data_IF_412168671672
#
_entry.id   IF_412168671672
#
_cell.length_a   1.000
_cell.length_b   1.000
_cell.length_c   1.000
_cell.angle_alpha   90.00
_cell.angle_beta   90.00
_cell.angle_gamma   90.00
#
_symmetry.space_group_name_H-M   'P 1'
#
loop_
_entity.id
_entity.type
_entity.pdbx_description
1 polymer ?
#
# COMPACT_ATOMS: atom_id res chain seq x y z
N UNK A 1 -7.25 14.74 9.14
CA UNK A 1 -7.98 13.77 8.67
C UNK A 1 -7.64 12.85 8.34
N UNK A 2 -8.11 11.56 9.04
CA UNK A 2 -7.46 10.39 8.75
C UNK A 2 -7.99 9.47 7.12
N UNK A 3 -6.18 9.85 6.61
CA UNK A 3 -6.84 9.26 5.32
C UNK A 3 -6.73 7.82 5.45
N UNK A 4 -8.13 7.00 4.83
CA UNK A 4 -7.91 5.68 4.79
C UNK A 4 -9.20 4.89 5.15
N UNK A 5 -10.38 5.99 5.82
CA UNK A 5 -11.67 5.56 6.95
C UNK A 5 -12.05 6.64 6.30
N UNK A 6 -12.14 7.22 4.77
CA UNK A 6 -13.07 8.09 4.52
C UNK A 6 -13.26 7.83 3.16
N UNK A 7 -14.79 8.13 2.91
CA UNK A 7 -15.36 8.28 1.55
C UNK A 7 -14.98 8.72 0.36
N UNK A 8 -14.47 9.65 0.42
CA UNK A 8 -13.71 10.49 -0.54
C UNK A 8 -12.13 9.66 -1.02
N UNK A 9 -11.34 9.22 0.17
CA UNK A 9 -10.50 8.68 -0.42
C UNK A 9 -10.36 6.97 -0.87
N UNK A 10 -11.80 6.80 -0.42
CA UNK A 10 -12.15 5.29 -0.98
C UNK A 10 -12.41 5.46 -2.73
N UNK A 11 -13.57 6.89 -2.84
CA UNK A 11 -13.89 7.40 -3.85
C UNK A 11 -12.86 7.41 -5.12
N UNK A 12 -11.07 8.43 -4.28
CA UNK A 12 -10.15 8.62 -5.11
C UNK A 12 -9.95 6.91 -5.39
N UNK A 13 -9.37 6.24 -4.51
CA UNK A 13 -8.95 4.55 -5.18
C UNK A 13 -9.49 3.95 -5.64
N UNK A 14 -10.96 4.08 -5.84
CA UNK A 14 -11.76 3.58 -6.62
C UNK A 14 -11.24 4.29 -8.13
N UNK A 15 -11.38 5.31 -8.35
CA UNK A 15 -11.13 6.60 -9.51
C UNK A 15 -9.69 5.66 -10.10
N UNK A 16 -8.73 5.70 -9.26
CA UNK A 16 -7.05 5.52 -9.84
C UNK A 16 -7.32 3.89 -10.17
N UNK A 17 -7.76 3.40 -9.56
CA UNK A 17 -7.73 1.72 -10.27
C UNK A 17 -8.23 1.35 -11.17
N UNK A 18 -9.85 2.34 -11.76
CA UNK A 18 -10.63 2.01 -12.53
C UNK A 18 -9.40 2.94 -13.90
N UNK A 19 -8.77 3.73 -13.74
CA UNK A 19 -7.56 4.31 -14.88
C UNK A 19 -6.76 3.33 -14.92
N UNK A 20 -6.17 2.80 -14.26
CA UNK A 20 -5.02 1.96 -14.20
C UNK A 20 -4.96 0.31 -14.27
N UNK A 21 -6.81 0.19 -14.70
CA UNK A 21 -7.40 -1.24 -14.83
C UNK A 21 -6.72 -1.63 -16.39
N UNK A 22 -7.07 -1.18 -17.42
CA UNK A 22 -6.56 -1.71 -18.78
C UNK A 22 -5.20 -1.72 -18.79
N UNK A 23 -4.07 -1.04 -18.21
CA UNK A 23 -3.03 -0.68 -18.17
C UNK A 23 -2.36 -2.26 -17.21
N UNK A 24 -3.06 -2.37 -16.07
CA UNK A 24 -2.88 -3.81 -15.07
C UNK A 24 -3.16 -4.84 -15.78
N UNK A 25 -4.86 -4.94 -17.01
CA UNK A 25 -4.57 -6.06 -17.84
C UNK A 25 -3.88 -6.37 -19.00
N UNK A 26 -3.02 -5.19 -19.52
CA UNK A 26 -2.19 -5.66 -20.83
C UNK A 26 -0.98 -5.62 -20.74
N UNK A 27 -0.63 -5.96 -19.52
CA UNK A 27 0.95 -5.76 -18.59
C UNK A 27 1.23 -7.70 -17.91
N UNK A 28 2.50 -7.61 -17.46
CA UNK A 28 2.34 -8.76 -16.91
C UNK A 28 1.79 -9.05 -15.72
N UNK A 29 1.39 -9.81 -15.19
CA UNK A 29 0.92 -10.24 -13.92
C UNK A 29 1.66 -10.63 -12.94
N UNK A 30 0.98 -10.66 -11.39
CA UNK A 30 1.30 -11.07 -10.35
C UNK A 30 1.91 -12.52 -10.72
N UNK A 31 1.23 -13.21 -11.13
CA UNK A 31 1.00 -14.44 -11.15
C UNK A 31 1.94 -14.67 -12.32
N UNK A 32 2.02 -14.03 -13.25
CA UNK A 32 3.94 -14.49 -14.11
C UNK A 32 4.91 -13.78 -13.18
N UNK A 33 4.79 -12.97 -12.13
CA UNK A 33 6.01 -12.88 -11.58
C UNK A 33 6.15 -14.01 -10.75
N UNK A 34 4.93 -14.60 -10.13
CA UNK A 34 5.64 -15.38 -9.09
C UNK A 34 5.85 -16.55 -10.22
N UNK A 35 5.25 -17.13 -11.22
CA UNK A 35 5.41 -18.03 -12.22
C UNK A 35 6.82 -18.38 -12.43
N UNK A 36 7.34 -17.15 -13.09
CA UNK A 36 8.79 -16.86 -13.09
C UNK A 36 10.24 -17.23 -12.45
N UNK A 37 9.72 -16.12 -11.76
CA UNK A 37 10.63 -15.49 -10.15
C UNK A 37 10.51 -16.30 -8.85
N UNK A 38 9.36 -17.30 -8.48
CA UNK A 38 9.96 -17.97 -7.21
C UNK A 38 10.91 -18.67 -7.45
N UNK A 39 11.61 -18.83 -6.33
CA UNK A 39 12.97 -19.78 -6.07
C UNK A 39 14.14 -19.50 -6.16
N UNK A 40 14.08 -18.18 -7.47
CA UNK A 40 15.31 -17.92 -8.01
C UNK A 40 16.59 -17.33 -7.59
N UNK A 41 16.38 -16.74 -6.33
CA UNK A 41 17.11 -16.23 -4.73
C UNK A 41 16.86 -16.85 -3.47
N UNK A 42 17.98 -17.37 -3.14
CA UNK A 42 17.45 -17.31 -1.23
C UNK A 42 17.62 -16.46 -1.03
N UNK A 43 18.21 -14.88 -1.39
CA UNK A 43 18.33 -13.48 -0.30
C UNK A 43 17.19 -12.59 -1.10
N UNK A 44 16.58 -11.81 0.10
CA UNK A 44 16.07 -10.13 -0.75
C UNK A 44 16.73 -9.45 0.49
N UNK A 45 17.21 -7.94 -0.52
CA UNK A 45 17.41 -6.68 0.36
C UNK A 45 16.02 -5.74 0.10
N UNK A 46 15.50 -5.16 1.08
CA UNK A 46 14.34 -4.37 1.29
C UNK A 46 15.18 -3.23 1.49
N UNK A 47 15.15 -2.12 0.68
CA UNK A 47 15.83 -0.94 0.61
C UNK A 47 14.65 0.22 1.18
N UNK A 48 14.26 0.56 2.20
CA UNK A 48 13.85 1.55 2.71
C UNK A 48 13.79 2.82 2.86
N UNK A 49 13.49 4.21 2.59
CA UNK A 49 13.86 5.62 3.02
C UNK A 49 13.92 5.65 4.10
N UNK A 50 14.29 5.08 5.22
CA UNK A 50 14.89 5.83 6.42
C UNK A 50 16.32 6.73 7.07
N UNK A 51 16.70 7.14 7.42
CA UNK A 51 17.86 8.37 7.87
C UNK A 51 19.42 7.39 7.47
N UNK A 52 19.20 5.76 8.21
CA UNK A 52 20.27 5.06 8.23
C UNK A 52 20.53 4.55 6.65
N UNK A 53 19.88 4.56 5.79
CA UNK A 53 19.95 3.90 4.32
C UNK A 53 21.68 4.48 3.84
N UNK A 54 22.07 6.22 3.41
CA UNK A 54 22.82 6.22 3.34
C UNK A 54 24.44 5.74 3.68
N UNK A 55 24.33 5.11 4.50
CA UNK A 55 25.63 4.66 5.12
C UNK A 55 25.72 3.24 4.81
N UNK A 56 24.37 2.45 3.96
CA UNK A 56 24.56 1.13 3.59
C UNK A 56 24.94 1.37 2.07
N UNK A 57 24.51 2.25 1.41
CA UNK A 57 24.70 2.15 -0.20
C UNK A 57 26.07 1.53 -0.77
N UNK A 58 27.64 1.39 0.10
CA UNK A 58 28.40 1.37 -0.55
C UNK A 58 28.61 0.16 -0.44
N UNK A 59 28.45 -0.91 0.78
CA UNK A 59 28.44 -2.40 0.78
C UNK A 59 27.09 -3.08 -0.25
N UNK A 60 25.74 -2.16 -0.18
CA UNK A 60 24.80 -2.59 -1.60
C UNK A 60 25.39 -2.47 -2.91
N UNK A 61 25.95 -1.37 -3.30
CA UNK A 61 26.57 -1.23 -4.34
C UNK A 61 27.84 -2.47 -4.74
N UNK A 62 28.57 -2.72 -3.88
CA UNK A 62 29.31 -4.27 -3.61
C UNK A 62 28.30 -5.32 -4.14
N UNK A 63 27.43 -5.15 -3.20
CA UNK A 63 26.79 -6.53 -3.21
C UNK A 63 25.25 -6.83 -3.92
N UNK A 64 25.09 -5.52 -4.87
CA UNK A 64 23.58 -6.21 -5.48
C UNK A 64 23.60 -7.15 -6.22
N UNK A 65 24.47 -7.73 -7.12
CA UNK A 65 24.27 -8.68 -7.73
C UNK A 65 24.08 -10.22 -7.41
N UNK A 66 24.28 -10.13 -6.22
CA UNK A 66 24.31 -11.35 -5.23
C UNK A 66 22.55 -11.52 -4.39
N UNK A 67 21.95 -10.38 -4.40
CA UNK A 67 20.35 -10.95 -3.79
C UNK A 67 19.72 -10.21 -4.41
N UNK A 68 18.31 -10.37 -4.64
CA UNK A 68 17.29 -9.99 -5.21
C UNK A 68 17.32 -8.37 -4.26
N UNK A 69 16.94 -7.25 -5.02
CA UNK A 69 16.71 -6.18 -4.52
C UNK A 69 15.07 -5.77 -4.94
N UNK A 70 14.51 -5.26 -3.50
CA UNK A 70 13.62 -4.23 -3.53
C UNK A 70 13.72 -3.04 -2.84
N UNK A 71 13.27 -1.69 -4.07
CA UNK A 71 13.69 -0.95 -3.28
C UNK A 71 12.36 0.11 -3.04
N UNK A 72 11.65 0.81 -1.86
CA UNK A 72 10.30 1.68 -2.27
C UNK A 72 10.91 2.76 -3.02
N UNK A 73 9.48 3.00 -3.62
CA UNK A 73 9.72 4.11 -4.58
C UNK A 73 10.15 5.61 -4.33
N UNK A 74 10.26 5.70 -3.36
CA UNK A 74 11.17 7.40 -2.31
C UNK A 74 12.39 6.84 -2.38
N UNK A 75 13.09 5.23 -2.44
CA UNK A 75 14.43 4.88 -2.57
C UNK A 75 15.01 4.98 -3.96
N UNK A 76 14.36 4.89 -5.22
CA UNK A 76 14.41 4.36 -6.26
C UNK A 76 15.18 5.91 -6.73
N UNK A 77 14.86 7.14 -6.47
CA UNK A 77 15.78 8.08 -6.80
C UNK A 77 17.07 8.34 -6.11
N UNK A 78 17.51 7.68 -5.00
CA UNK A 78 18.55 7.62 -4.39
C UNK A 78 19.51 6.59 -4.87
N UNK A 79 18.78 5.55 -5.01
CA UNK A 79 19.46 4.72 -5.60
C UNK A 79 19.67 4.61 -6.77
N UNK A 80 19.44 5.49 -7.99
CA UNK A 80 19.47 5.87 -8.91
C UNK A 80 20.84 7.06 -9.03
N UNK A 81 20.80 7.82 -8.13
CA UNK A 81 22.01 8.45 -7.94
C UNK A 81 23.26 8.09 -7.05
N UNK A 82 23.55 6.85 -6.78
CA UNK A 82 24.50 6.32 -6.72
C UNK A 82 24.56 4.89 -7.12
N UNK A 83 24.05 4.83 -8.81
CA UNK A 83 24.52 3.56 -9.65
C UNK A 83 23.81 2.70 -8.99
N UNK A 84 23.06 1.88 -8.19
CA UNK A 84 22.59 1.22 -7.42
C UNK A 84 21.38 0.67 -8.15
N UNK A 85 21.35 -0.60 -9.13
CA UNK A 85 20.05 -0.83 -9.74
C UNK A 85 19.29 -1.76 -8.57
N UNK A 86 18.18 -1.64 -8.78
CA UNK A 86 17.15 -2.17 -8.05
C UNK A 86 16.38 -3.12 -8.90
N UNK A 87 16.30 -4.85 -8.66
CA UNK A 87 15.63 -6.08 -9.13
C UNK A 87 13.33 -4.95 -9.56
N UNK A 88 13.32 -4.64 -8.16
CA UNK A 88 12.20 -4.52 -8.31
C UNK A 88 11.96 -3.00 -7.39
N UNK A 89 10.96 -2.36 -7.90
CA UNK A 89 10.67 -0.99 -7.32
C UNK A 89 9.09 -0.90 -7.30
N UNK A 90 8.82 -0.47 -5.77
CA UNK A 90 7.37 -1.32 -4.94
C UNK A 90 6.86 0.40 -4.82
N UNK A 91 5.61 0.43 -5.59
CA UNK A 91 4.81 1.84 -4.71
C UNK A 91 3.50 1.26 -4.54
N UNK A 92 2.96 2.08 -3.41
CA UNK A 92 1.73 1.08 -2.77
C UNK A 92 0.66 2.62 -2.55
N UNK A 93 1.10 3.80 -2.56
CA UNK A 93 0.58 5.22 -1.80
C UNK A 93 -0.26 6.04 -3.62
N UNK A 94 -1.14 6.32 -3.33
CA UNK A 94 -2.22 6.95 -4.01
C UNK A 94 -1.83 8.55 -4.61
N UNK A 95 -1.41 9.04 -3.47
CA UNK A 95 -1.16 10.27 -3.48
C UNK A 95 -0.41 10.94 -4.97
N UNK A 96 -0.54 12.12 -5.64
CA UNK A 96 0.28 12.90 -6.72
C UNK A 96 1.70 12.65 -6.47
N UNK A 97 1.67 13.53 -5.36
CA UNK A 97 3.55 13.52 -4.60
C UNK A 97 4.57 12.45 -4.32
N UNK A 98 3.52 11.05 -4.43
CA UNK A 98 4.20 9.90 -4.16
C UNK A 98 4.87 9.44 -6.49
N UNK A 99 3.77 9.70 -6.65
CA UNK A 99 3.69 9.31 -8.47
C UNK A 99 5.50 10.18 -8.61
N UNK A 100 5.51 11.26 -7.98
CA UNK A 100 7.21 12.31 -8.66
C UNK A 100 8.16 11.76 -8.56
N UNK A 101 8.45 10.38 -7.42
CA UNK A 101 9.53 9.35 -7.51
C UNK A 101 9.81 8.60 -8.38
N UNK A 102 8.66 8.92 -10.05
CA UNK A 102 9.05 8.21 -10.74
C UNK A 102 9.25 9.39 -12.10
N UNK A 103 8.97 10.58 -11.51
CA UNK A 103 9.47 11.56 -12.41
C UNK A 103 10.71 11.94 -12.88
N UNK A 104 11.46 10.93 -12.84
CA UNK A 104 12.89 10.87 -13.50
C UNK A 104 13.14 10.53 -14.64
N UNK A 105 13.92 10.85 -15.48
CA UNK A 105 14.59 10.11 -16.63
C UNK A 105 16.24 9.97 -16.62
N UNK A 106 16.38 8.55 -16.07
CA UNK A 106 17.75 8.04 -15.81
C UNK A 106 17.82 7.00 -16.97
N UNK A 107 17.59 7.11 -18.38
CA UNK A 107 17.92 6.42 -19.55
C UNK A 107 18.12 4.92 -19.31
N UNK A 108 18.69 4.53 -19.66
CA UNK A 108 19.55 2.97 -19.77
C UNK A 108 19.71 2.53 -18.55
N UNK A 109 19.82 3.17 -17.29
CA UNK A 109 19.48 2.81 -15.64
C UNK A 109 18.06 1.78 -15.54
N UNK A 110 17.44 2.41 -16.38
CA UNK A 110 15.98 1.74 -15.87
C UNK A 110 15.78 0.77 -16.42
N UNK A 111 16.19 0.22 -17.55
CA UNK A 111 16.75 -1.24 -18.41
C UNK A 111 16.63 -2.48 -17.30
N UNK A 112 15.56 -3.53 -17.46
CA UNK A 112 15.52 -4.47 -16.66
C UNK A 112 15.20 -4.58 -15.21
N UNK A 113 14.80 -3.08 -15.09
CA UNK A 113 13.98 -3.16 -13.37
C UNK A 113 12.75 -3.14 -13.84
N UNK A 114 12.01 -3.86 -13.10
CA UNK A 114 10.31 -4.16 -12.60
C UNK A 114 10.17 -3.07 -11.67
N UNK A 115 8.99 -2.38 -12.64
CA UNK A 115 8.32 -1.51 -11.16
C UNK A 115 6.76 -2.27 -10.71
N UNK A 116 6.92 -2.41 -9.25
CA UNK A 116 5.42 -2.86 -9.20
C UNK A 116 4.81 -2.39 -8.53
N UNK A 117 3.50 -1.69 -9.02
CA UNK A 117 2.17 -0.70 -8.56
C UNK A 117 1.42 -1.34 -7.77
N UNK A 118 0.71 -0.96 -6.75
CA UNK A 118 -1.10 -1.18 -6.19
C UNK A 118 -1.88 -0.91 -7.59
N UNK A 119 -2.65 -1.29 -7.41
CA UNK A 119 -3.70 -0.96 -8.42
C UNK A 119 -4.42 0.52 -7.89
N UNK A 120 -4.28 1.08 -6.85
CA UNK A 120 -5.04 2.18 -6.61
C UNK A 120 -3.46 3.22 -6.42
N UNK A 121 -2.41 3.11 -7.21
CA UNK A 121 -1.19 4.49 -7.44
C UNK A 121 -1.84 5.58 -8.34
N UNK A 122 -1.54 6.88 -7.83
CA UNK A 122 -1.77 7.64 -8.49
C UNK A 122 -1.29 7.98 -10.63
N UNK A 123 -2.25 7.96 -11.12
CA UNK A 123 -2.05 7.61 -12.80
C UNK A 123 -1.06 8.30 -13.25
N UNK A 124 -0.62 9.27 -13.13
CA UNK A 124 0.63 10.12 -13.23
C UNK A 124 1.65 9.25 -13.35
N UNK A 125 2.05 8.23 -11.86
CA UNK A 125 2.99 7.57 -11.64
C UNK A 125 3.08 6.22 -13.15
N UNK A 126 1.80 5.61 -13.60
CA UNK A 126 2.19 5.26 -14.57
C UNK A 126 1.92 5.90 -15.87
N UNK A 127 1.85 6.94 -16.08
CA UNK A 127 2.23 7.94 -17.08
C UNK A 127 3.85 7.94 -17.30
N UNK A 128 4.45 8.30 -16.04
CA UNK A 128 5.75 7.93 -16.11
C UNK A 128 6.46 7.20 -16.41
N UNK A 129 5.55 5.81 -16.12
CA UNK A 129 6.65 4.25 -16.33
C UNK A 129 6.34 3.97 -17.91
N UNK A 130 5.10 4.52 -18.80
CA UNK A 130 4.81 4.29 -20.11
C UNK A 130 5.27 5.45 -20.90
N UNK A 131 5.69 6.62 -20.60
CA UNK A 131 6.16 7.43 -21.28
C UNK A 131 7.93 7.56 -21.50
N UNK A 132 8.23 6.18 -20.92
CA UNK A 132 9.80 6.09 -20.48
C UNK A 132 9.97 4.70 -20.56
N UNK A 133 8.92 3.88 -21.39
CA UNK A 133 9.35 2.28 -21.80
C UNK A 133 9.97 1.69 -19.65
N UNK A 134 9.33 2.00 -19.41
CA UNK A 134 9.48 1.05 -18.04
C UNK A 134 8.83 0.05 -18.09
N UNK A 135 9.76 -0.92 -17.58
CA UNK A 135 8.76 -2.51 -17.42
C UNK A 135 7.83 -2.41 -16.32
N UNK A 136 6.66 -2.80 -16.10
CA UNK A 136 5.91 -2.37 -14.74
C UNK A 136 4.42 -3.61 -14.87
N UNK A 137 4.19 -4.10 -13.68
CA UNK A 137 2.95 -4.38 -13.35
C UNK A 137 2.06 -4.09 -12.15
N UNK A 138 1.15 -4.32 -12.40
CA UNK A 138 0.14 -3.85 -11.52
C UNK A 138 -0.69 -4.77 -10.74
N UNK A 139 -0.81 -4.49 -9.06
CA UNK A 139 -1.53 -5.53 -8.63
C UNK A 139 -2.50 -4.94 -7.62
N UNK A 140 -4.03 -5.33 -7.96
CA UNK A 140 -5.37 -4.81 -7.32
C UNK A 140 -4.92 -4.82 -6.09
N UNK A 141 -5.16 -3.96 -5.33
CA UNK A 141 -5.13 -4.29 -3.59
C UNK A 141 -6.86 -5.62 -3.33
N UNK A 142 -6.80 -5.60 -2.23
CA UNK A 142 -7.45 -6.67 -1.52
C UNK A 142 -8.79 -5.62 -1.22
N UNK A 143 -9.54 -5.22 -2.19
CA UNK A 143 -10.83 -4.36 -1.91
C UNK A 143 -11.70 -4.71 -2.45
N UNK A 144 -12.93 -4.09 -1.83
CA UNK A 144 -14.36 -4.19 -1.81
C UNK A 144 -14.48 -4.03 -4.05
N UNK A 145 -14.18 -2.70 -4.26
CA UNK A 145 -13.95 -2.69 -5.89
C UNK A 145 -13.53 -3.71 -6.27
N UNK A 146 -12.55 -3.39 -6.27
CA UNK A 146 -11.50 -5.03 -6.87
C UNK A 146 -12.06 -6.34 -6.93
N UNK A 147 -12.47 -6.75 -5.99
CA UNK A 147 -13.16 -7.81 -6.14
C UNK A 147 -14.44 -8.08 -6.29
N UNK A 148 -15.53 -7.10 -6.77
CA UNK A 148 -16.26 -6.94 -7.35
C UNK A 148 -16.52 -6.83 -8.84
N UNK A 149 -15.08 -6.21 -9.35
CA UNK A 149 -14.70 -6.45 -10.61
C UNK A 149 -14.36 -8.32 -11.20
N UNK A 150 -14.36 -8.97 -10.57
CA UNK A 150 -14.03 -10.55 -10.33
C UNK A 150 -13.04 -10.53 -11.06
N UNK A 151 -11.77 -10.06 -11.25
CA UNK A 151 -10.67 -10.84 -12.50
C UNK A 151 -10.10 -11.25 -11.62
N UNK A 152 -10.14 -12.58 -10.88
CA UNK A 152 -9.57 -13.48 -9.97
C UNK A 152 -8.16 -14.09 -10.75
N UNK A 153 -7.97 -14.09 -11.76
CA UNK A 153 -6.19 -14.22 -12.40
C UNK A 153 -5.51 -13.49 -11.78
N UNK A 154 -5.34 -12.24 -11.23
CA UNK A 154 -4.85 -11.26 -11.47
C UNK A 154 -4.09 -11.20 -9.79
N UNK A 155 -5.26 -12.41 -9.17
CA UNK A 155 -5.05 -12.45 -7.74
C UNK A 155 -4.70 -11.12 -7.12
N UNK A 156 -4.50 -10.76 -5.55
CA UNK A 156 -4.59 -9.50 -4.94
C UNK A 156 -3.61 -9.18 -4.17
N UNK A 157 -3.03 -7.93 -3.99
CA UNK A 157 -2.27 -7.90 -2.28
C UNK A 157 -2.60 -7.29 -1.36
N UNK A 158 -2.44 -8.59 -0.40
CA UNK A 158 -3.11 -8.67 0.71
C UNK A 158 -2.67 -7.55 2.05
N UNK A 159 -3.53 -6.18 2.45
CA UNK A 159 -3.56 -5.10 2.97
C UNK A 159 -1.73 -5.17 3.50
N UNK A 160 -1.38 -4.56 2.92
CA UNK A 160 0.05 -4.11 3.15
C UNK A 160 -0.30 -2.33 3.71
N UNK A 161 0.42 -2.07 4.83
CA UNK A 161 0.16 -0.46 5.14
C UNK A 161 1.24 -0.03 4.72
N UNK A 162 2.32 0.06 4.03
CA UNK A 162 3.17 0.71 3.89
C UNK A 162 4.10 0.22 2.78
N UNK A 163 4.48 0.21 1.72
CA UNK A 163 5.86 -0.14 0.55
C UNK A 163 6.93 -0.88 1.29
N UNK A 164 6.84 -0.78 2.36
CA UNK A 164 8.24 -1.63 2.81
C UNK A 164 7.41 -3.11 3.09
N UNK A 165 6.13 -3.04 3.63
CA UNK A 165 5.10 -4.40 3.68
C UNK A 165 5.15 -4.80 2.55
N UNK A 166 4.76 -4.39 1.95
CA UNK A 166 4.41 -5.00 0.23
C UNK A 166 6.17 -5.61 -0.67
N UNK A 167 7.01 -4.77 -0.20
CA UNK A 167 8.31 -5.72 -0.73
C UNK A 167 8.27 -6.86 0.55
N UNK A 168 8.32 -6.81 1.46
CA UNK A 168 8.53 -7.90 2.49
C UNK A 168 7.11 -9.18 2.19
N UNK A 169 6.25 -8.71 2.29
CA UNK A 169 4.90 -9.46 1.31
C UNK A 169 5.53 -10.06 -0.23
N UNK A 170 5.83 -9.37 -1.03
CA UNK A 170 6.53 -9.99 -2.41
C UNK A 170 7.12 -10.96 -2.53
N UNK A 171 8.57 -10.65 -1.57
CA UNK A 171 9.54 -11.46 -1.10
C UNK A 171 9.42 -12.79 -0.52
N UNK A 172 8.55 -12.58 0.79
CA UNK A 172 7.81 -14.01 0.93
C UNK A 172 7.46 -14.78 -0.20
N UNK A 173 6.29 -14.37 -0.62
CA UNK A 173 5.73 -15.11 -2.06
C UNK A 173 6.42 -15.51 -3.08
N UNK A 174 7.84 -14.78 -3.46
CA UNK A 174 8.62 -15.23 -4.35
C UNK A 174 9.61 -16.30 -3.82
N UNK A 175 9.36 -16.70 -2.04
CA UNK A 175 10.37 -17.46 -1.80
C UNK A 175 11.50 -17.55 -1.59
N UNK A 176 11.79 -16.38 -0.99
CA UNK A 176 13.40 -15.62 -0.70
C UNK A 176 13.35 -16.63 1.00
N UNK A 177 14.71 -17.40 1.50
CA UNK A 177 14.93 -17.75 2.52
C UNK A 177 15.59 -16.80 3.68
N UNK A 178 15.47 -15.69 3.02
CA UNK A 178 16.04 -14.66 4.31
C UNK A 178 15.73 -13.69 3.72
N UNK A 179 15.40 -12.42 4.68
CA UNK A 179 15.03 -11.27 4.19
C UNK A 179 16.05 -9.95 4.79
N UNK A 180 16.38 -9.02 3.84
CA UNK A 180 17.30 -7.89 5.08
C UNK A 180 17.15 -6.67 4.65
N UNK A 181 16.37 -6.27 5.52
CA UNK A 181 16.20 -4.55 5.77
C UNK A 181 17.47 -3.35 6.33
N UNK A 182 17.32 -2.91 5.34
CA UNK A 182 18.47 -1.32 5.29
C UNK A 182 17.37 -0.48 5.22
N UNK A 183 17.92 0.97 5.70
CA UNK A 183 16.71 1.81 6.07
C UNK A 183 15.71 1.79 6.34
N UNK A 184 15.28 0.80 6.96
CA UNK A 184 13.78 0.52 7.43
C UNK A 184 14.04 1.23 8.76
N UNK A 185 13.65 2.26 9.03
CA UNK A 185 14.25 2.83 10.48
C UNK A 185 13.18 3.27 11.57
N UNK A 186 12.05 3.41 10.96
CA UNK A 186 10.88 3.71 11.57
C UNK A 186 10.87 4.54 12.61
N UNK A 187 11.89 5.06 12.52
CA UNK A 187 12.40 6.26 13.50
C UNK A 187 13.43 7.60 12.86
N UNK A 188 13.03 8.51 13.76
CA UNK A 188 13.68 9.81 13.62
C UNK A 188 15.89 9.40 13.72
N UNK A 189 16.34 10.10 12.89
CA UNK A 189 18.09 10.40 13.27
C UNK A 189 18.17 10.68 14.70
N UNK A 190 19.45 11.22 14.95
CA UNK A 190 20.03 11.80 16.07
C UNK A 190 19.92 13.09 15.94
N UNK A 191 19.87 13.82 14.79
CA UNK A 191 19.98 15.10 13.98
C UNK A 191 17.90 15.17 14.19
N UNK A 192 17.69 14.36 14.44
CA UNK A 192 15.67 14.75 14.18
C UNK A 192 15.56 14.47 12.41
N UNK A 193 16.56 14.16 11.71
CA UNK A 193 16.21 14.13 10.15
C UNK A 193 14.80 12.49 10.18
N UNK A 194 14.05 12.67 9.15
CA UNK A 194 12.55 11.44 9.23
C UNK A 194 13.27 11.15 8.00
N UNK A 195 14.30 11.26 6.86
CA UNK A 195 14.84 10.85 5.99
C UNK A 195 16.16 10.99 5.55
N UNK A 196 17.06 10.23 4.50
CA UNK A 196 18.13 10.55 4.25
C UNK A 196 18.44 11.56 3.64
N UNK A 197 19.28 12.30 3.46
CA UNK A 197 20.06 13.82 2.73
C UNK A 197 19.61 13.91 1.21
N UNK A 198 19.66 12.87 0.98
CA UNK A 198 19.27 12.85 -0.40
C UNK A 198 17.74 12.16 -0.90
N UNK A 199 17.07 12.56 0.19
CA UNK A 199 15.88 12.07 -0.11
C UNK A 199 15.08 13.59 -1.02
N UNK A 200 14.18 13.45 -2.43
CA UNK A 200 13.99 14.62 -2.77
C UNK A 200 12.72 15.59 -2.82
N UNK A 201 12.13 15.25 -1.15
CA UNK A 201 10.87 16.06 -0.51
C UNK A 201 12.15 16.91 0.69
N UNK A 202 13.08 16.81 0.86
CA UNK A 202 13.53 17.41 2.08
C UNK A 202 14.00 16.36 3.38
N UNK A 203 15.34 15.59 3.67
CA UNK A 203 15.60 14.97 5.24
C UNK A 203 14.46 14.97 6.14
N UNK A 204 13.80 16.38 6.15
CA UNK A 204 12.92 16.39 7.66
C UNK A 204 11.76 17.35 6.94
N UNK A 205 11.26 15.94 5.94
CA UNK A 205 10.06 15.89 5.60
C UNK A 205 9.18 15.92 6.69
N UNK A 206 9.27 14.91 7.14
CA UNK A 206 7.74 14.17 7.60
C UNK A 206 8.12 14.73 9.96
N UNK A 207 9.29 15.41 9.89
CA UNK A 207 10.00 15.65 11.28
C UNK A 207 9.31 16.34 12.00
N UNK A 208 8.29 16.99 11.67
CA UNK A 208 7.20 17.78 12.07
C UNK A 208 6.07 17.58 12.10
N UNK A 209 5.59 15.97 11.40
CA UNK A 209 4.31 16.60 11.12
C UNK A 209 3.47 15.09 12.46
N UNK A 210 4.14 14.64 13.46
CA UNK A 210 3.46 13.76 14.26
C UNK A 210 3.82 14.24 15.73
N UNK A 211 3.74 14.08 16.90
CA UNK A 211 4.17 13.72 18.23
C UNK A 211 5.23 12.73 17.97
N UNK A 212 6.46 13.19 19.03
CA UNK A 212 7.39 12.31 19.23
C UNK A 212 7.29 11.73 20.08
N UNK A 213 7.49 10.20 19.84
CA UNK A 213 7.37 9.43 21.24
C UNK A 213 8.71 8.74 20.96
N UNK A 214 9.20 8.14 22.34
CA UNK A 214 9.74 7.11 22.21
C UNK A 214 10.09 5.46 22.01
N UNK A 215 10.70 4.87 21.20
CA UNK A 215 10.66 3.10 21.41
C UNK A 215 12.25 2.93 21.70
N UNK A 216 12.37 1.46 21.70
CA UNK A 216 13.30 0.57 21.73
C UNK A 216 14.35 0.90 20.47
N UNK A 217 15.95 1.00 20.79
CA UNK A 217 16.92 1.51 19.48
C UNK A 217 17.26 0.31 19.16
N UNK A 218 17.75 0.26 17.73
CA UNK A 218 18.52 -0.98 17.02
C UNK A 218 20.06 -1.30 18.06
N UNK A 219 19.49 -2.71 18.62
CA UNK A 219 20.44 -3.03 19.70
C UNK A 219 20.13 -2.79 20.71
N UNK A 220 19.06 -2.76 21.39
CA UNK A 220 18.23 -2.82 22.57
C UNK A 220 18.93 -2.34 24.13
N UNK A 221 19.39 -0.60 23.60
CA UNK A 221 20.38 -0.48 24.82
C UNK A 221 20.27 0.96 24.97
N UNK A 222 19.38 1.92 23.99
CA UNK A 222 18.80 3.24 24.31
C UNK A 222 17.79 3.17 23.82
N UNK A 223 16.81 4.79 23.91
CA UNK A 223 15.50 5.03 23.15
C UNK A 223 16.03 5.81 21.89
N UNK A 224 15.05 5.63 21.35
CA UNK A 224 14.82 6.40 19.92
C UNK A 224 13.45 7.53 19.38
N UNK A 225 13.71 8.88 19.03
CA UNK A 225 12.07 8.77 18.56
C UNK A 225 11.75 8.68 17.56
N UNK A 226 10.61 8.57 17.58
CA UNK A 226 9.66 7.89 16.44
C UNK A 226 8.41 8.41 16.45
N UNK A 227 7.00 8.10 16.01
CA UNK A 227 5.66 8.15 16.18
C UNK A 227 4.65 7.33 16.22
N UNK A 228 3.28 7.32 16.51
CA UNK A 228 2.20 6.28 16.38
C UNK A 228 2.25 5.79 15.15
N UNK A 229 2.47 6.51 13.72
CA UNK A 229 2.08 5.26 12.67
C UNK A 229 3.58 4.08 11.88
N UNK A 230 4.54 4.94 12.66
CA UNK A 230 6.19 4.08 12.54
C UNK A 230 5.83 3.11 13.26
N UNK A 231 4.83 3.03 14.68
CA UNK A 231 5.22 2.23 15.37
C UNK A 231 3.74 1.22 14.99
N UNK A 232 3.04 1.46 14.22
CA UNK A 232 2.23 0.88 13.77
C UNK A 232 2.41 0.06 12.91
N UNK A 233 3.44 0.45 11.74
CA UNK A 233 4.07 -0.07 10.81
C UNK A 233 5.02 -1.39 11.38
N UNK A 234 5.90 -0.69 12.10
CA UNK A 234 6.84 -1.94 13.14
C UNK A 234 6.01 -2.82 13.78
N UNK A 235 4.97 -2.26 14.32
CA UNK A 235 3.94 -3.82 14.94
C UNK A 235 3.60 -4.81 13.91
N UNK A 236 3.21 -4.27 12.84
CA UNK A 236 2.70 -5.10 11.27
C UNK A 236 3.90 -5.80 11.14
N UNK A 237 5.48 -5.33 10.82
CA UNK A 237 6.17 -5.83 10.30
C UNK A 237 6.09 -7.42 11.31
N UNK A 238 6.64 -7.01 12.38
CA UNK A 238 6.63 -7.88 13.61
C UNK A 238 5.55 -9.13 13.22
N UNK A 239 4.56 -8.67 13.24
CA UNK A 239 3.42 -9.71 13.22
C UNK A 239 3.19 -10.48 11.95
N UNK A 240 4.04 -10.51 11.09
CA UNK A 240 4.50 -10.81 9.59
C UNK A 240 5.89 -11.53 9.66
N UNK A 241 6.89 -11.49 10.44
CA UNK A 241 7.68 -12.27 10.46
C UNK A 241 7.46 -13.38 11.26
N UNK A 242 6.90 -13.28 12.44
CA UNK A 242 6.29 -14.27 13.18
C UNK A 242 5.28 -15.08 12.74
N UNK A 243 4.16 -14.68 12.13
CA UNK A 243 3.80 -15.19 11.22
C UNK A 243 3.88 -16.27 10.01
N UNK A 244 4.85 -15.88 9.53
CA UNK A 244 5.62 -16.72 7.91
C UNK A 244 6.52 -17.13 8.24
N UNK A 245 7.08 -16.76 9.88
CA UNK A 245 8.41 -18.08 10.16
C UNK A 245 9.52 -17.44 9.25
N UNK A 246 10.10 -16.02 8.72
CA UNK A 246 11.20 -16.13 8.09
C UNK A 246 12.13 -15.73 8.95
N UNK A 247 13.57 -15.72 8.32
CA UNK A 247 14.80 -15.22 8.75
C UNK A 247 14.90 -14.00 8.17
N UNK A 248 14.78 -13.10 9.22
CA UNK A 248 14.61 -11.64 8.72
C UNK A 248 15.37 -11.12 9.77
N UNK A 249 16.58 -10.46 8.73
CA UNK A 249 17.98 -9.86 9.29
C UNK A 249 17.28 -8.10 9.24
N UNK A 250 17.68 -7.75 10.86
CA UNK A 250 17.77 -5.82 10.41
C UNK A 250 18.81 -5.44 11.06
N UNK A 251 19.09 -4.81 9.67
CA UNK A 251 20.76 -4.53 8.91
C UNK A 251 20.80 -2.89 8.77
N UNK A 252 19.78 -2.26 9.53
CA UNK A 252 19.61 -1.02 9.25
C UNK A 252 20.80 -0.11 10.32
N UNK A 253 21.62 -0.92 11.43
CA UNK A 253 22.65 -0.27 12.26
C UNK A 253 22.11 1.07 12.49
N UNK A 254 20.27 1.09 13.21
CA UNK A 254 19.87 2.54 13.57
C UNK A 254 18.63 2.31 13.42
N UNK A 255 17.77 3.36 13.62
CA UNK A 255 16.77 3.25 13.80
C UNK A 255 15.74 2.32 15.06
N UNK A 256 14.48 2.61 14.91
CA UNK A 256 13.52 1.24 16.10
C UNK A 256 14.30 0.25 16.09
N UNK A 257 14.16 -0.78 16.89
CA UNK A 257 14.67 -2.16 17.18
C UNK A 257 13.12 -2.80 16.49
N UNK A 258 13.15 -4.04 15.92
CA UNK A 258 12.36 -4.66 14.88
C UNK A 258 12.35 -6.23 15.98
N UNK A 259 11.30 -6.41 16.42
CA UNK A 259 11.13 -7.79 16.95
C UNK A 259 10.89 -8.59 16.16
N UNK A 260 11.35 -9.97 16.82
CA UNK A 260 11.17 -11.08 15.96
C UNK A 260 12.70 -11.24 14.76
N UNK A 261 13.15 -9.90 14.25
CA UNK A 261 14.57 -9.90 13.50
C UNK A 261 15.58 -10.43 14.40
N UNK A 262 16.11 -10.79 13.67
CA UNK A 262 17.76 -10.47 14.13
C UNK A 262 18.66 -9.78 13.45
N UNK A 263 19.17 -8.77 14.47
CA UNK A 263 20.20 -7.65 14.60
C UNK A 263 21.60 -7.67 13.79
N UNK A 264 22.30 -7.55 12.87
CA UNK A 264 23.41 -7.78 12.42
C UNK A 264 23.87 -6.63 11.63
N UNK A 265 25.17 -5.88 11.97
CA UNK A 265 25.79 -5.00 10.74
C UNK A 265 25.38 -5.62 9.19
N UNK A 266 25.09 -4.75 8.51
CA UNK A 266 24.89 -4.80 6.60
C UNK A 266 25.92 -6.01 6.24
N UNK A 267 27.04 -5.75 6.68
CA UNK A 267 28.37 -5.93 6.00
C UNK A 267 28.44 -7.60 6.69
N UNK A 268 28.28 -7.90 7.61
CA UNK A 268 28.15 -9.73 7.91
C UNK A 268 26.96 -10.29 7.06
N UNK A 269 26.00 -9.60 7.05
CA UNK A 269 24.65 -10.24 6.27
C UNK A 269 25.23 -10.44 4.85
N UNK A 270 25.82 -9.56 4.18
CA UNK A 270 26.56 -9.71 2.85
C UNK A 270 27.22 -10.59 3.27
N UNK A 271 28.22 -10.33 3.77
CA UNK A 271 30.12 -11.60 3.78
C UNK A 271 28.85 -13.05 3.90
N UNK A 272 27.84 -13.38 5.04
CA UNK A 272 27.59 -14.63 5.68
C UNK A 272 26.31 -15.21 4.73
N UNK A 273 25.55 -14.27 3.63
CA UNK A 273 24.28 -14.68 3.10
C UNK A 273 24.68 -14.62 1.75
N UNK A 274 25.54 -13.70 1.17
CA UNK A 274 25.41 -13.48 -0.15
C UNK A 274 26.88 -14.25 -0.53
N UNK A 275 26.95 -15.03 -0.77
CA UNK A 275 27.99 -16.05 -2.05
C UNK A 275 28.31 -16.02 -2.86
N UNK A 276 26.77 -16.09 -3.69
CA UNK A 276 26.96 -16.29 -5.12
C UNK A 276 26.32 -14.97 -5.93
N UNK A 277 27.07 -15.21 -7.04
CA UNK A 277 26.35 -13.82 -8.23
C UNK A 277 24.95 -14.38 -8.94
N UNK A 278 23.93 -13.61 -8.79
CA UNK A 278 22.63 -14.34 -9.34
C UNK A 278 22.81 -14.16 -10.91
N UNK A 279 21.82 -14.88 -11.76
CA UNK A 279 21.90 -14.69 -12.83
C UNK A 279 20.81 -13.44 -13.39
N UNK A 280 21.05 -12.50 -13.68
CA UNK A 280 20.67 -11.30 -13.68
C UNK A 280 20.61 -10.21 -15.04
N UNK A 281 19.84 -9.79 -15.63
CA UNK A 281 18.90 -9.81 -15.33
C UNK A 281 17.71 -11.32 -15.34
N UNK A 282 16.80 -11.05 -14.12
CA UNK A 282 16.28 -11.85 -13.73
C UNK A 282 14.91 -12.37 -15.40
N UNK A 283 14.73 -13.60 -15.89
CA UNK A 283 13.58 -13.88 -16.04
C UNK A 283 12.71 -13.05 -16.74
N UNK A 284 12.46 -12.79 -18.44
CA UNK A 284 11.55 -11.52 -19.06
C UNK A 284 9.82 -12.04 -18.41
N UNK A 285 9.31 -11.21 -18.00
CA UNK A 285 7.89 -11.21 -17.32
C UNK A 285 7.05 -10.71 -18.96
N UNK A 286 6.58 -12.17 -19.24
CA UNK A 286 5.36 -11.74 -20.83
C UNK A 286 4.03 -11.45 -19.96
N UNK A 287 3.26 -10.38 -21.02
CA UNK A 287 1.85 -10.00 -20.54
C UNK A 287 0.78 -11.07 -21.28
N UNK A 288 0.11 -11.26 -20.68
CA UNK A 288 -1.46 -12.24 -21.52
C UNK A 288 -1.42 -12.51 -23.56
N UNK A 289 -1.76 -13.47 -23.39
CA UNK A 289 -2.06 -13.30 -25.29
C UNK A 289 -3.46 -11.80 -25.55
N UNK A 290 -3.05 -11.40 -26.54
CA UNK A 290 -3.90 -10.09 -26.60
C UNK A 290 -5.39 -10.46 -26.94
N UNK A 291 -6.13 -11.55 -27.29
CA UNK A 291 -7.05 -12.78 -27.04
C UNK A 291 -7.98 -12.55 -25.49
N UNK A 292 -6.73 -13.12 -24.40
CA UNK A 292 -7.13 -12.78 -23.39
C UNK A 292 -7.37 -11.85 -21.91
N UNK A 293 -6.25 -10.28 -23.08
CA UNK A 293 -6.45 -9.08 -23.05
C UNK A 293 -7.66 -8.69 -23.06
N UNK A 294 -8.19 -9.00 -24.60
CA UNK A 294 -9.17 -8.19 -24.48
C UNK A 294 -10.70 -8.76 -24.05
N UNK A 295 -10.90 -10.15 -23.65
CA UNK A 295 -11.60 -10.67 -23.00
C UNK A 295 -11.71 -10.26 -21.47
N UNK A 296 -10.59 -9.92 -20.64
CA UNK A 296 -10.37 -9.96 -19.47
C UNK A 296 -11.10 -7.74 -19.03
N UNK A 297 -10.50 -7.10 -20.77
CA UNK A 297 -10.78 -5.72 -20.58
C UNK A 297 -12.49 -5.82 -20.33
N UNK A 298 -13.04 -6.64 -21.67
CA UNK A 298 -14.67 -6.27 -21.64
C UNK A 298 -15.25 -6.92 -20.51
N UNK A 299 -14.88 -8.06 -19.84
CA UNK A 299 -15.24 -8.42 -18.60
C UNK A 299 -14.97 -7.24 -17.47
N UNK A 300 -14.28 -6.39 -17.53
CA UNK A 300 -14.03 -5.10 -16.42
C UNK A 300 -15.04 -3.96 -17.12
N UNK A 301 -14.68 -3.93 -18.32
CA UNK A 301 -15.52 -2.85 -18.65
C UNK A 301 -17.00 -2.70 -18.76
N UNK A 302 -17.60 -4.06 -18.54
CA UNK A 302 -19.00 -4.70 -18.22
C UNK A 302 -18.99 -4.10 -16.94
N UNK A 303 -18.86 -4.73 -16.00
CA UNK A 303 -18.38 -4.64 -14.66
C UNK A 303 -18.52 -3.21 -14.38
N UNK A 304 -17.65 -2.10 -14.61
CA UNK A 304 -17.75 -0.63 -14.35
C UNK A 304 -18.99 -0.26 -15.01
N UNK A 305 -19.51 -0.44 -16.26
CA UNK A 305 -20.57 0.10 -16.65
C UNK A 305 -21.73 -0.36 -15.67
N UNK A 306 -21.73 -1.42 -14.65
CA UNK A 306 -23.01 -2.17 -14.32
C UNK A 306 -22.85 -0.82 -13.26
N UNK A 307 -21.49 -1.37 -12.34
CA UNK A 307 -21.53 -0.10 -10.80
C UNK A 307 -22.05 1.28 -11.40
N UNK A 308 -21.53 1.71 -12.76
CA UNK A 308 -22.07 3.51 -12.67
C UNK A 308 -23.45 3.19 -13.01
N UNK A 309 -24.24 2.62 -13.56
CA UNK A 309 -25.20 2.51 -13.60
C UNK A 309 -26.34 2.08 -12.17
N UNK A 310 -25.52 1.26 -11.19
CA UNK A 310 -25.89 1.06 -9.73
C UNK A 310 -26.38 2.15 -9.02
N UNK A 311 -24.86 2.92 -8.86
CA UNK A 311 -24.60 4.37 -8.31
C UNK A 311 -25.98 5.57 -8.59
N UNK A 312 -26.15 5.71 -9.77
CA UNK A 312 -27.08 6.46 -10.37
C UNK A 312 -28.30 6.07 -10.23
N UNK A 313 -28.96 4.77 -10.11
CA UNK A 313 -30.21 3.91 -9.35
C UNK A 313 -30.10 4.50 -8.07
N UNK A 314 -29.02 3.83 -7.26
CA UNK A 314 -29.08 4.11 -6.22
C UNK A 314 -28.84 6.06 -5.89
N UNK A 315 -28.47 6.51 -6.30
CA UNK A 315 -28.49 7.77 -5.83
C UNK A 315 -29.90 8.52 -5.90
N UNK A 316 -30.97 8.06 -7.15
CA UNK A 316 -32.25 8.21 -6.76
C UNK A 316 -32.99 7.54 -5.62
N UNK A 317 -33.06 6.86 -5.09
CA UNK A 317 -33.18 6.07 -3.49
C UNK A 317 -33.08 7.05 -2.59
N UNK A 318 -31.64 6.85 -2.72
CA UNK A 318 -31.11 7.64 -1.59
C UNK A 318 -31.76 9.23 -1.45
N UNK A 319 -32.19 9.90 -2.85
CA UNK A 319 -33.02 11.11 -2.46
C UNK A 319 -34.07 10.94 -2.37
N UNK A 320 -34.77 9.97 -2.35
CA UNK A 320 -36.46 9.79 -1.89
C UNK A 320 -36.27 9.36 -0.61
N UNK A 321 -35.43 8.70 -0.19
CA UNK A 321 -35.40 8.34 1.56
C UNK A 321 -35.10 9.52 2.12
N UNK A 322 -33.58 10.34 1.89
CA UNK A 322 -33.82 11.61 2.71
C UNK A 322 -34.66 12.46 2.45
N UNK A 323 -35.85 13.13 1.60
CA UNK A 323 -36.83 13.64 1.57
C UNK A 323 -37.78 13.37 2.08
N UNK A 324 -37.75 11.94 2.37
CA UNK A 324 -39.15 11.67 2.97
C UNK A 324 -38.51 11.81 4.81
N UNK A 325 -37.43 11.40 5.19
CA UNK A 325 -36.91 11.29 6.20
C UNK A 325 -36.78 13.06 6.41
N UNK A 326 -36.70 13.94 6.09
CA UNK A 326 -36.55 15.30 6.11
C UNK A 326 -38.22 15.84 6.37
N UNK A 327 -38.90 15.25 5.54
CA UNK A 327 -40.35 15.67 5.58
C UNK A 327 -40.65 15.15 7.28
N UNK A 328 -40.78 14.27 7.35
CA UNK A 328 -40.90 13.73 8.99
C UNK A 328 -40.42 14.48 9.85
N UNK A 329 -38.72 14.93 10.04
CA UNK A 329 -38.19 15.60 11.05
C UNK A 329 -38.93 16.96 10.72
N UNK A 330 -38.90 17.72 9.66
CA UNK A 330 -39.39 19.14 9.69
C UNK A 330 -41.22 19.16 10.74
N UNK A 331 -41.82 17.70 10.22
CA UNK A 331 -43.36 17.77 11.09
C UNK A 331 -43.24 16.97 12.53
N UNK A 332 -41.85 16.84 13.21
CA UNK A 332 -42.13 16.64 14.69
C UNK A 332 -42.51 17.39 15.54
N UNK A 333 -43.91 17.03 15.91
CA UNK A 333 -44.46 17.72 16.94
C UNK A 333 -44.11 17.27 18.13
N UNK A 334 -42.62 16.41 18.46
CA UNK A 334 -41.96 16.15 20.00
C UNK A 334 -42.79 14.85 20.67
N UNK A 335 -44.01 14.77 19.70
CA UNK A 335 -44.44 13.46 20.33
C UNK A 335 -43.79 11.97 20.16
N UNK A 336 -43.49 10.92 21.10
CA UNK A 336 -42.93 9.79 21.45
C UNK A 336 -43.51 9.09 20.21
N UNK A 337 -44.35 8.81 19.58
CA UNK A 337 -44.62 8.28 18.32
C UNK A 337 -44.27 8.89 16.75
N UNK A 338 -44.21 9.77 17.17
CA UNK A 338 -43.71 10.70 15.97
C UNK A 338 -41.35 10.14 16.23
N UNK A 339 -41.33 10.19 16.91
CA UNK A 339 -39.76 10.14 17.40
C UNK A 339 -39.78 8.42 17.06
N UNK A 340 -40.25 7.75 17.44
CA UNK A 340 -40.55 5.98 16.94
C UNK A 340 -40.64 5.62 15.19
N UNK A 341 -40.95 6.98 14.90
CA UNK A 341 -41.73 6.60 13.40
C UNK A 341 -39.99 7.06 12.25
N UNK A 342 -39.62 8.34 12.84
CA UNK A 342 -38.19 8.90 12.72
C UNK A 342 -37.18 8.31 12.75
N UNK A 343 -37.00 6.99 14.02
CA UNK A 343 -36.45 6.17 14.77
C UNK A 343 -36.22 4.85 13.09
N UNK A 344 -37.22 4.63 13.34
CA UNK A 344 -37.70 3.70 12.05
C UNK A 344 -37.41 3.79 10.90
N UNK A 345 -37.20 5.02 10.07
CA UNK A 345 -37.43 5.51 8.78
C UNK A 345 -35.47 5.10 8.51
N UNK A 346 -34.92 5.79 9.63
CA UNK A 346 -33.34 5.51 9.51
C UNK A 346 -33.03 4.25 10.08
N UNK A 347 -33.65 3.22 10.42
CA UNK A 347 -32.72 2.19 10.49
C UNK A 347 -33.29 1.42 9.20
N UNK A 348 -34.67 1.34 8.33
CA UNK A 348 -35.04 1.08 7.49
C UNK A 348 -34.14 1.47 6.25
N UNK A 349 -33.72 2.86 6.12
CA UNK A 349 -32.30 3.21 5.60
C UNK A 349 -30.74 2.29 5.26
N UNK A 350 -30.90 2.43 7.20
CA UNK A 350 -29.63 1.72 7.34
C UNK A 350 -29.85 0.48 7.06
N UNK A 351 -30.65 -0.40 7.47
CA UNK A 351 -30.68 -1.79 6.36
C UNK A 351 -30.45 -2.06 4.93
N UNK A 352 -30.53 -0.73 3.98
CA UNK A 352 -30.54 -0.91 2.75
C UNK A 352 -29.00 -0.73 2.73
N UNK A 353 -28.08 0.48 3.21
CA UNK A 353 -27.11 0.36 2.96
C UNK A 353 -26.09 -0.57 3.61
N UNK A 354 -26.26 -1.17 4.69
CA UNK A 354 -25.79 -2.46 5.36
C UNK A 354 -25.82 -3.82 4.24
N UNK A 355 -26.61 -3.95 3.44
CA UNK A 355 -27.28 -5.28 2.52
C UNK A 355 -25.80 -5.38 1.25
N UNK A 356 -25.00 -5.75 1.51
CA UNK A 356 -23.05 -6.07 1.17
C UNK A 356 -23.65 -7.08 -0.51
N UNK A 357 -24.55 -7.73 0.06
CA UNK A 357 -24.57 -8.59 -1.19
C UNK A 357 -25.49 -7.72 -2.32
N UNK A 358 -26.30 -6.76 -2.46
CA UNK A 358 -26.60 -5.72 -3.29
C UNK A 358 -26.13 -4.94 -3.61
N UNK A 359 -24.95 -3.88 -2.26
CA UNK A 359 -24.21 -3.22 -2.56
C UNK A 359 -22.23 -3.23 -2.54
N UNK A 360 -22.12 -4.32 -3.19
CA UNK A 360 -21.13 -4.66 -2.76
C UNK A 360 -19.79 -3.87 -3.64
N UNK A 361 -20.18 -3.37 -4.79
CA UNK A 361 -19.59 -2.06 -5.70
C UNK A 361 -19.75 -0.97 -4.79
N UNK A 362 -20.28 -0.55 -4.09
CA UNK A 362 -20.52 0.75 -3.43
C UNK A 362 -19.59 0.38 -2.08
N UNK A 363 -19.73 -1.01 -1.38
CA UNK A 363 -19.34 -1.45 -0.01
C UNK A 363 -18.26 -0.50 0.23
N UNK A 364 -17.25 -0.47 -0.29
CA UNK A 364 -15.90 0.40 -0.15
C UNK A 364 -15.70 2.01 0.51
N UNK A 365 -16.84 2.51 -0.53
CA UNK A 365 -17.33 4.07 -0.02
C UNK A 365 -18.16 3.88 0.74
N UNK A 366 -19.59 3.13 1.21
CA UNK A 366 -20.47 3.31 1.98
C UNK A 366 -19.91 2.86 3.61
N UNK A 367 -18.92 2.01 3.76
CA UNK A 367 -18.50 1.82 5.15
C UNK A 367 -17.67 2.27 5.47
N UNK A 368 -16.89 3.15 5.60
CA UNK A 368 -16.38 4.20 5.95
C UNK A 368 -17.24 5.41 6.83
N UNK A 369 -18.22 5.85 5.64
CA UNK A 369 -19.64 6.48 5.88
C UNK A 369 -20.38 6.02 7.21
N UNK A 370 -20.84 4.71 7.42
CA UNK A 370 -21.41 3.80 8.56
C UNK A 370 -21.13 3.98 9.75
N UNK A 371 -19.53 3.39 9.54
CA UNK A 371 -18.82 3.53 10.62
C UNK A 371 -18.76 4.72 11.77
N UNK A 372 -18.26 5.67 10.71
CA UNK A 372 -18.15 7.54 11.36
C UNK A 372 -19.52 7.88 12.30
N UNK A 373 -20.55 7.33 11.33
CA UNK A 373 -22.01 7.85 12.36
C UNK A 373 -22.00 6.57 12.93
N UNK A 374 -21.89 5.57 13.20
CA UNK A 374 -21.67 4.54 14.39
C UNK A 374 -21.56 5.08 15.16
N UNK A 375 -20.07 5.59 15.39
CA UNK A 375 -19.13 6.14 16.31
C UNK A 375 -19.66 7.60 16.66
N UNK A 376 -20.19 8.06 15.83
CA UNK A 376 -20.50 9.74 16.25
C UNK A 376 -22.20 9.32 17.30
N UNK A 377 -22.89 8.07 16.92
CA UNK A 377 -23.95 7.81 17.65
C UNK A 377 -23.80 7.27 19.41
N UNK A 378 -22.74 6.51 18.81
CA UNK A 378 -22.00 6.04 20.18
C UNK A 378 -21.39 6.76 21.07
N UNK A 379 -20.88 7.70 20.84
CA UNK A 379 -20.58 9.32 21.71
C UNK A 379 -21.81 9.65 22.33
N UNK A 380 -22.86 9.95 21.52
CA UNK A 380 -23.77 10.27 22.47
C UNK A 380 -24.64 9.41 23.12
N UNK A 381 -24.73 8.12 22.83
CA UNK A 381 -25.03 7.41 23.86
C UNK A 381 -24.28 6.96 25.32
N UNK A 382 -23.11 7.03 24.93
CA UNK A 382 -22.58 7.13 26.42
C UNK A 382 -22.08 8.30 27.14
N UNK A 383 -22.23 9.72 26.11
CA UNK A 383 -22.49 10.74 27.25
C UNK A 383 -23.63 11.16 27.55
N UNK A 384 -25.14 10.66 27.13
CA UNK A 384 -26.09 10.48 27.36
C UNK A 384 -26.66 9.32 27.98
N UNK A 385 -26.27 8.17 29.12
CA UNK A 385 -26.06 6.72 29.31
C UNK A 385 -27.99 7.30 30.06
N UNK A 386 -29.11 6.35 29.77
CA UNK A 386 -29.78 6.43 30.09
C UNK A 386 -29.57 6.01 31.39
N UNK A 387 -30.23 6.67 32.74
CA UNK A 387 -29.90 6.24 34.18
C UNK A 387 -31.64 5.41 33.85
#
# INVERSE_FOLDING_TARGET
VSHGNDPLDALQGIEQFVYNLPQMITHPSYKELLSKRKGISDTAIIVSTGPSLTKQLPLLKKYANKATIFCADSSYPILAKHGIKPDYVCMLERTEITAEFFNHDFGEFDKDIVFVCAGVVHPKAIEYLKGRNRKYLIIPRYLYFPIYIKLKYFDFLYNTPSVAHMACYLSLHLNHKNIIFIGQDLAYAENGNSHPDDYQNSANYESQMYEHILTEAYGGKKEIKTHEVWIFFKQILEAMIIKYHITTYNCTEGGARIEGTIEKPFLWACENLLHKDLNKPFEKLEPLSLNKQNEFLLKAYYKVCKSIKHCRDFSKILSNDFNNIQNIYLNLNKKENDLNLAIRKIDEFKNKLENIKQMQDLYEILQPLRTQFELNLARIYVLNPKT
#
